data_IF_018870823504
#
_entry.id   IF_018870823504
#
_cell.length_a   1.000
_cell.length_b   1.000
_cell.length_c   1.000
_cell.angle_alpha   90.00
_cell.angle_beta   90.00
_cell.angle_gamma   90.00
#
_symmetry.space_group_name_H-M   'P 1'
#
loop_
_entity.id
_entity.type
_entity.pdbx_description
1 polymer ?
#
# COMPACT_ATOMS: atom_id res chain seq x y z
N UNK A 1 21.78 -2.84 7.20
CA UNK A 1 22.03 -4.34 6.91
C UNK A 1 21.92 -4.70 5.35
N UNK A 2 22.69 -4.97 4.63
CA UNK A 2 22.58 -4.75 3.13
C UNK A 2 21.67 -6.75 3.04
N UNK A 3 20.65 -6.47 2.46
CA UNK A 3 19.91 -8.02 2.46
C UNK A 3 20.42 -8.56 1.26
N UNK A 4 21.41 -8.25 0.77
CA UNK A 4 22.67 -9.31 -0.54
C UNK A 4 23.50 -9.91 0.33
N UNK A 5 23.38 -10.01 1.05
CA UNK A 5 24.66 -11.02 1.80
C UNK A 5 23.72 -12.29 2.72
N UNK A 6 22.39 -12.22 2.30
CA UNK A 6 21.92 -13.75 2.57
C UNK A 6 21.65 -14.56 1.19
N UNK A 7 21.92 -14.36 0.40
CA UNK A 7 21.56 -15.46 -1.13
C UNK A 7 23.40 -15.30 -1.16
N UNK A 8 22.94 -17.07 -1.16
CA UNK A 8 24.45 -17.85 -1.47
C UNK A 8 25.54 -17.68 -2.48
N UNK A 9 27.19 -17.46 -1.59
CA UNK A 9 28.10 -16.66 -1.90
C UNK A 9 28.24 -16.98 -3.77
N UNK A 10 27.76 -17.66 -4.40
CA UNK A 10 28.22 -18.03 -5.50
C UNK A 10 27.04 -16.78 -6.34
N UNK A 11 25.90 -16.46 -5.93
CA UNK A 11 25.17 -15.06 -6.92
C UNK A 11 25.32 -14.01 -7.66
N UNK A 12 26.50 -13.46 -6.74
CA UNK A 12 26.97 -12.58 -7.66
C UNK A 12 28.24 -12.91 -9.03
N UNK A 13 28.83 -14.16 -8.59
CA UNK A 13 29.54 -14.89 -9.59
C UNK A 13 28.89 -15.17 -11.03
N UNK A 14 28.04 -15.99 -10.79
CA UNK A 14 26.90 -16.50 -11.46
C UNK A 14 26.14 -15.00 -12.27
N UNK A 15 25.93 -14.06 -12.02
CA UNK A 15 25.37 -13.11 -12.78
C UNK A 15 26.45 -12.05 -13.60
N UNK A 16 27.43 -12.25 -12.66
CA UNK A 16 28.61 -11.83 -13.72
C UNK A 16 29.10 -12.34 -15.24
N UNK A 17 29.64 -13.90 -15.01
CA UNK A 17 29.57 -14.40 -16.11
C UNK A 17 28.35 -14.37 -16.84
N UNK A 18 26.58 -14.41 -16.47
CA UNK A 18 26.17 -14.50 -17.53
C UNK A 18 26.04 -12.94 -17.95
N UNK A 19 26.18 -11.65 -17.57
CA UNK A 19 26.88 -10.60 -17.87
C UNK A 19 27.51 -10.68 -19.30
N UNK A 20 28.97 -11.06 -19.08
CA UNK A 20 30.00 -11.03 -19.97
C UNK A 20 30.08 -12.11 -20.69
N UNK A 21 29.32 -13.39 -20.31
CA UNK A 21 29.41 -14.59 -21.93
C UNK A 21 28.31 -14.02 -22.54
N UNK A 22 26.95 -13.51 -22.05
CA UNK A 22 25.40 -12.97 -23.08
C UNK A 22 26.36 -12.03 -23.77
N UNK A 23 26.74 -11.02 -24.23
CA UNK A 23 27.83 -10.50 -25.36
C UNK A 23 27.49 -11.02 -26.40
N UNK A 24 28.95 -11.88 -25.91
CA UNK A 24 29.45 -12.80 -26.77
C UNK A 24 29.04 -13.53 -27.53
N UNK A 25 27.95 -14.77 -27.10
CA UNK A 25 26.97 -15.26 -27.60
C UNK A 25 25.77 -14.74 -28.72
N UNK A 26 25.53 -13.48 -28.41
CA UNK A 26 24.56 -12.58 -29.13
C UNK A 26 25.30 -12.15 -30.30
N UNK A 27 26.80 -11.80 -30.18
CA UNK A 27 27.12 -11.85 -31.22
C UNK A 27 27.72 -12.78 -32.39
N UNK A 28 27.75 -13.95 -31.61
CA UNK A 28 27.97 -14.88 -32.54
C UNK A 28 26.34 -15.20 -33.20
N UNK A 29 25.47 -15.27 -32.54
CA UNK A 29 23.53 -15.40 -33.06
C UNK A 29 23.33 -14.48 -34.49
N UNK A 30 23.63 -12.58 -34.18
CA UNK A 30 23.72 -12.10 -34.45
C UNK A 30 24.56 -12.25 -35.90
N UNK A 31 26.07 -12.83 -35.88
CA UNK A 31 26.49 -12.93 -37.20
C UNK A 31 25.88 -14.64 -38.46
N UNK A 32 25.37 -15.46 -37.30
CA UNK A 32 24.81 -16.37 -37.99
C UNK A 32 23.39 -15.91 -38.14
N UNK A 33 22.46 -14.99 -38.06
CA UNK A 33 21.59 -14.47 -38.59
C UNK A 33 21.71 -13.82 -39.71
N UNK A 34 22.49 -12.80 -40.12
CA UNK A 34 23.33 -12.02 -40.93
C UNK A 34 23.82 -12.87 -42.24
N UNK A 35 24.35 -14.10 -41.72
CA UNK A 35 24.67 -14.90 -42.93
C UNK A 35 23.70 -15.50 -43.87
N UNK A 36 22.76 -15.68 -42.92
CA UNK A 36 21.60 -16.88 -42.69
C UNK A 36 20.74 -15.24 -43.79
N UNK A 37 20.87 -14.61 -43.36
CA UNK A 37 19.95 -13.14 -44.21
C UNK A 37 20.97 -13.15 -45.72
N UNK A 38 22.15 -12.74 -45.69
CA UNK A 38 22.40 -12.31 -46.69
C UNK A 38 22.59 -13.48 -47.73
N UNK A 39 22.92 -14.83 -46.98
CA UNK A 39 22.79 -16.01 -48.13
C UNK A 39 21.20 -16.20 -48.88
N UNK A 40 20.20 -15.49 -48.27
CA UNK A 40 18.81 -15.55 -48.74
C UNK A 40 18.32 -13.89 -49.73
N UNK A 41 18.62 -13.20 -49.34
CA UNK A 41 18.71 -11.82 -50.56
C UNK A 41 19.90 -11.98 -51.80
N UNK A 42 20.99 -12.42 -51.20
CA UNK A 42 21.67 -12.93 -52.52
C UNK A 42 21.41 -14.10 -53.56
N UNK A 43 20.66 -14.73 -53.20
CA UNK A 43 19.73 -15.90 -54.40
C UNK A 43 18.60 -15.22 -54.94
N UNK A 44 17.67 -14.37 -54.57
CA UNK A 44 16.67 -13.32 -55.38
C UNK A 44 17.71 -12.96 -56.44
N UNK A 45 17.01 -13.50 -57.45
CA UNK A 45 17.60 -13.20 -58.64
C UNK A 45 17.87 -14.71 -59.42
N UNK A 46 18.78 -15.61 -58.45
CA UNK A 46 18.98 -17.03 -59.10
C UNK A 46 18.26 -17.88 -58.59
N UNK A 47 18.05 -18.40 -59.67
CA UNK A 47 17.44 -20.04 -59.91
C UNK A 47 17.71 -20.63 -59.01
N UNK A 48 18.59 -20.69 -58.28
CA UNK A 48 19.38 -21.88 -57.06
C UNK A 48 18.66 -21.23 -55.52
N UNK A 49 18.45 -21.98 -54.70
CA UNK A 49 18.17 -22.38 -53.23
C UNK A 49 19.50 -21.83 -52.86
N UNK A 50 19.14 -20.89 -51.50
CA UNK A 50 19.81 -20.34 -50.95
C UNK A 50 20.61 -21.11 -49.90
N UNK A 51 22.33 -21.22 -50.07
CA UNK A 51 22.31 -22.52 -49.38
C UNK A 51 23.29 -22.37 -47.78
N UNK A 52 23.04 -21.17 -47.54
CA UNK A 52 23.42 -20.86 -45.44
C UNK A 52 21.83 -19.78 -45.01
N UNK A 53 20.60 -20.16 -45.54
CA UNK A 53 19.60 -19.76 -44.94
C UNK A 53 19.38 -20.44 -44.23
N UNK A 54 19.20 -21.50 -43.26
CA UNK A 54 19.57 -22.28 -42.67
C UNK A 54 20.11 -21.85 -41.14
N UNK A 55 21.15 -21.17 -41.46
CA UNK A 55 21.68 -20.19 -40.60
C UNK A 55 20.73 -19.65 -39.85
N UNK A 56 19.81 -18.93 -40.56
CA UNK A 56 18.59 -17.97 -39.99
C UNK A 56 17.76 -18.55 -38.39
N UNK A 57 17.67 -19.92 -38.78
CA UNK A 57 16.59 -20.62 -38.11
C UNK A 57 17.67 -20.85 -37.09
N UNK A 58 19.16 -20.87 -36.99
CA UNK A 58 19.90 -21.16 -35.56
C UNK A 58 20.01 -19.65 -34.98
N UNK A 59 20.23 -19.05 -36.02
CA UNK A 59 20.59 -17.72 -35.51
C UNK A 59 19.30 -16.84 -34.87
N UNK A 60 18.24 -16.91 -34.73
CA UNK A 60 17.12 -16.00 -34.37
C UNK A 60 16.57 -16.39 -33.05
N UNK A 61 16.72 -18.21 -32.81
CA UNK A 61 16.51 -18.66 -31.78
C UNK A 61 17.71 -18.38 -30.66
N UNK A 62 18.41 -18.40 -30.74
CA UNK A 62 20.39 -18.29 -30.45
C UNK A 62 19.70 -16.83 -29.42
N UNK A 63 19.82 -15.95 -30.42
CA UNK A 63 19.52 -14.49 -30.36
C UNK A 63 18.26 -14.32 -29.14
N UNK A 64 17.30 -14.60 -29.61
CA UNK A 64 15.88 -14.88 -28.66
C UNK A 64 16.17 -15.09 -27.41
N UNK A 65 16.28 -16.41 -27.59
CA UNK A 65 17.02 -16.95 -25.76
C UNK A 65 18.18 -16.17 -25.62
N UNK A 66 18.81 -15.75 -25.93
CA UNK A 66 20.20 -14.83 -25.24
C UNK A 66 19.73 -13.33 -24.77
N UNK A 67 18.61 -13.04 -25.23
CA UNK A 67 18.04 -12.08 -25.20
C UNK A 67 16.97 -11.97 -23.83
N UNK A 68 16.47 -13.20 -23.59
CA UNK A 68 15.96 -13.42 -22.26
C UNK A 68 16.98 -13.50 -21.10
N UNK A 69 18.04 -13.86 -21.09
CA UNK A 69 19.04 -14.75 -20.56
C UNK A 69 19.65 -12.89 -20.27
N UNK A 70 20.23 -12.25 -21.18
CA UNK A 70 20.22 -10.96 -20.68
C UNK A 70 19.74 -9.82 -19.83
N UNK A 71 18.50 -10.16 -20.37
CA UNK A 71 17.49 -9.46 -19.32
C UNK A 71 17.31 -9.95 -18.25
N UNK A 72 17.06 -11.30 -18.06
CA UNK A 72 17.21 -11.72 -16.85
C UNK A 72 18.44 -11.03 -15.56
N UNK A 73 19.42 -11.17 -16.17
CA UNK A 73 20.77 -10.93 -15.51
C UNK A 73 20.84 -9.23 -15.66
N UNK A 74 20.10 -8.48 -15.96
CA UNK A 74 20.05 -6.88 -15.73
C UNK A 74 19.21 -6.27 -15.23
N UNK A 75 17.66 -7.32 -14.94
CA UNK A 75 16.58 -7.49 -14.23
C UNK A 75 17.05 -6.39 -12.67
N UNK A 76 17.64 -7.23 -11.78
CA UNK A 76 17.60 -6.71 -10.72
C UNK A 76 18.24 -5.05 -10.80
N UNK A 77 19.32 -4.52 -11.71
CA UNK A 77 19.89 -3.52 -11.65
C UNK A 77 18.76 -2.58 -12.26
N UNK A 78 17.66 -2.96 -13.27
CA UNK A 78 16.79 -2.42 -14.07
C UNK A 78 15.82 -1.72 -13.09
N UNK A 79 15.30 -2.85 -12.22
CA UNK A 79 13.98 -2.66 -11.48
C UNK A 79 14.51 -2.08 -9.84
N UNK A 80 15.71 -2.03 -9.76
CA UNK A 80 16.19 -1.04 -8.74
C UNK A 80 16.12 0.45 -9.14
N UNK A 81 16.90 0.85 -10.61
CA UNK A 81 16.68 2.26 -11.27
C UNK A 81 15.20 2.32 -11.07
N UNK A 82 14.12 1.53 -11.39
CA UNK A 82 13.04 2.11 -11.62
C UNK A 82 12.27 2.30 -10.41
N UNK A 83 12.33 1.42 -9.29
CA UNK A 83 11.66 1.65 -8.19
C UNK A 83 12.27 2.97 -7.25
N UNK A 84 13.95 3.89 -7.72
CA UNK A 84 14.12 4.56 -6.66
C UNK A 84 13.67 5.65 -7.62
N UNK A 85 13.40 5.67 -9.44
CA UNK A 85 12.95 6.83 -9.94
C UNK A 85 11.37 6.99 -9.93
N UNK A 86 10.42 5.72 -9.86
CA UNK A 86 9.21 5.77 -9.57
C UNK A 86 8.25 6.01 -8.26
N UNK A 87 9.46 5.77 -7.05
CA UNK A 87 8.79 5.78 -5.82
C UNK A 87 8.11 6.86 -5.99
N UNK A 88 8.99 8.90 -6.10
CA UNK A 88 8.65 9.48 -5.34
C UNK A 88 7.59 10.00 -6.54
N UNK A 89 7.47 9.71 -7.94
CA UNK A 89 5.91 10.14 -8.41
C UNK A 89 5.09 9.71 -8.17
N UNK A 90 5.09 8.27 -7.57
CA UNK A 90 4.23 7.24 -6.92
C UNK A 90 4.12 7.94 -5.68
N UNK A 91 4.55 8.72 -4.95
CA UNK A 91 3.93 9.28 -3.38
C UNK A 91 3.40 10.80 -3.65
N UNK A 92 4.00 11.30 -4.42
CA UNK A 92 3.52 12.55 -4.98
C UNK A 92 2.25 12.62 -5.26
N UNK A 93 2.06 11.95 -6.35
CA UNK A 93 0.63 11.35 -6.95
C UNK A 93 -0.27 10.94 -5.82
N UNK A 94 0.26 9.60 -4.66
CA UNK A 94 -1.29 9.27 -3.87
C UNK A 94 -1.04 10.49 -2.56
N UNK A 95 -0.30 11.68 -2.26
CA UNK A 95 -0.59 13.14 -1.82
C UNK A 95 -1.62 13.58 -2.50
N UNK A 96 -1.48 14.03 -3.44
CA UNK A 96 -2.26 14.83 -4.36
C UNK A 96 -3.62 14.31 -4.43
N UNK A 97 -3.38 13.11 -4.52
CA UNK A 97 -5.32 12.47 -4.36
C UNK A 97 -5.92 12.46 -2.43
N UNK A 98 -4.56 11.85 -2.04
CA UNK A 98 -5.06 12.40 -0.53
C UNK A 98 -6.29 13.37 -0.48
N UNK A 99 -5.18 14.71 -0.73
CA UNK A 99 -5.58 15.92 -0.51
C UNK A 99 -6.99 16.17 -1.63
N UNK A 100 -7.05 15.53 -2.52
CA UNK A 100 -9.05 15.94 -3.12
C UNK A 100 -9.86 14.96 -2.15
N UNK A 101 -9.12 13.84 -1.77
CA UNK A 101 -10.37 12.67 -0.94
C UNK A 101 -10.48 12.61 0.06
N UNK A 102 -9.86 13.93 0.63
CA UNK A 102 -9.59 14.18 2.29
C UNK A 102 -10.58 14.79 3.02
N UNK A 103 -11.39 15.45 2.26
CA UNK A 103 -12.46 15.89 2.54
C UNK A 103 -13.85 14.93 2.35
N UNK A 104 -14.13 13.94 1.92
CA UNK A 104 -14.81 13.10 1.48
C UNK A 104 -14.53 11.94 2.71
N UNK A 105 -13.41 11.31 2.72
CA UNK A 105 -12.77 10.03 3.43
C UNK A 105 -13.55 10.85 4.73
N UNK A 106 -13.12 12.60 5.69
CA UNK A 106 -13.76 12.73 6.80
C UNK A 106 -14.95 12.37 6.85
N UNK A 107 -16.10 13.07 6.09
CA UNK A 107 -16.90 12.79 5.80
C UNK A 107 -17.63 11.73 6.30
N UNK A 108 -17.27 10.39 5.77
CA UNK A 108 -17.65 8.86 6.03
C UNK A 108 -17.52 8.48 7.05
N UNK A 109 -16.19 8.51 7.53
CA UNK A 109 -16.10 8.31 8.43
C UNK A 109 -16.50 8.89 9.84
N UNK A 110 -16.93 10.33 9.74
CA UNK A 110 -17.85 10.94 10.71
C UNK A 110 -19.11 10.19 10.62
N UNK A 111 -19.84 9.99 9.61
CA UNK A 111 -21.25 8.94 9.37
C UNK A 111 -21.37 7.85 10.03
N UNK A 112 -19.92 6.74 9.42
CA UNK A 112 -20.19 5.84 10.42
C UNK A 112 -19.85 5.77 11.43
N UNK A 113 -19.05 6.67 12.85
CA UNK A 113 -19.02 6.94 13.98
C UNK A 113 -20.07 7.13 14.40
N UNK A 114 -20.90 8.43 13.84
CA UNK A 114 -22.49 8.54 14.51
C UNK A 114 -23.46 7.32 14.24
N UNK A 115 -23.24 6.59 12.88
CA UNK A 115 -24.04 5.25 13.15
C UNK A 115 -23.64 4.35 14.24
N UNK A 116 -22.82 3.92 14.37
CA UNK A 116 -21.97 2.45 15.00
C UNK A 116 -21.51 2.77 16.29
N UNK A 117 -21.16 3.68 16.54
CA UNK A 117 -20.49 4.23 18.26
C UNK A 117 -21.54 5.07 19.10
N UNK A 118 -21.91 4.01 20.10
CA UNK A 118 -22.91 5.01 20.77
C UNK A 118 -22.14 6.26 21.72
N UNK A 119 -22.82 7.35 21.78
CA UNK A 119 -22.69 8.73 22.42
C UNK A 119 -21.78 8.32 23.44
N UNK A 120 -20.36 8.35 23.56
CA UNK A 120 -19.54 8.56 24.52
C UNK A 120 -19.57 9.99 25.47
N UNK A 121 -19.70 9.96 26.29
CA UNK A 121 -19.74 11.19 27.45
C UNK A 121 -18.83 10.20 28.31
N UNK A 122 -18.16 11.89 28.41
CA UNK A 122 -17.00 12.11 29.76
C UNK A 122 -16.86 11.96 31.26
N UNK A 123 -17.01 11.27 31.85
CA UNK A 123 -16.91 11.18 33.34
C UNK A 123 -16.39 12.25 33.94
N UNK A 124 -17.22 13.53 34.49
CA UNK A 124 -16.73 15.15 35.61
C UNK A 124 -16.01 14.72 36.13
N UNK A 125 -16.00 14.15 36.77
CA UNK A 125 -14.57 13.35 37.95
C UNK A 125 -13.10 12.87 37.58
N UNK A 126 -13.28 12.13 36.33
CA UNK A 126 -11.67 11.20 35.93
C UNK A 126 -11.41 11.63 34.35
N UNK A 127 -12.97 12.17 33.89
CA UNK A 127 -12.74 12.34 32.35
C UNK A 127 -12.46 10.76 31.67
N UNK A 128 -12.64 9.56 32.27
CA UNK A 128 -12.84 8.88 31.20
C UNK A 128 -14.25 8.64 30.07
N UNK A 129 -14.25 8.07 29.15
CA UNK A 129 -15.43 7.66 28.20
C UNK A 129 -15.93 6.84 28.63
N UNK A 130 -18.11 7.02 28.97
CA UNK A 130 -18.74 6.45 29.22
C UNK A 130 -19.92 6.19 28.42
N UNK A 131 -20.27 5.01 28.38
CA UNK A 131 -21.64 4.81 27.46
C UNK A 131 -22.70 6.17 27.56
N UNK A 132 -23.21 7.14 26.79
CA UNK A 132 -24.27 8.20 27.34
C UNK A 132 -24.96 7.45 28.36
N UNK A 133 -25.45 7.00 28.28
CA UNK A 133 -26.75 6.06 29.37
C UNK A 133 -25.97 5.25 30.88
N UNK A 134 -24.87 5.40 30.77
CA UNK A 134 -23.86 5.09 31.90
C UNK A 134 -24.15 5.80 32.76
N UNK A 135 -24.80 5.02 34.11
CA UNK A 135 -24.71 5.49 35.91
C UNK A 135 -23.75 6.19 36.41
N UNK A 136 -22.78 5.08 36.33
CA UNK A 136 -21.61 5.21 37.25
C UNK A 136 -20.39 4.73 36.17
N UNK A 137 -19.13 5.66 36.21
CA UNK A 137 -18.17 5.45 35.44
C UNK A 137 -17.11 4.49 35.83
N UNK A 138 -16.59 3.51 34.70
CA UNK A 138 -16.41 2.43 34.60
C UNK A 138 -14.95 2.37 35.04
N UNK A 139 -14.47 3.45 35.23
CA UNK A 139 -12.86 3.64 35.70
C UNK A 139 -12.86 3.85 37.25
N UNK A 140 -13.69 4.92 37.59
CA UNK A 140 -13.47 5.65 38.77
C UNK A 140 -14.80 5.08 39.68
N UNK A 141 -15.44 4.78 39.31
CA UNK A 141 -16.98 4.28 39.86
C UNK A 141 -17.77 5.12 40.45
N UNK A 142 -17.69 6.58 40.05
CA UNK A 142 -17.98 7.92 40.76
C UNK A 142 -19.25 7.75 39.79
N UNK A 143 -20.70 8.32 40.18
CA UNK A 143 -21.55 7.90 39.74
C UNK A 143 -21.62 9.35 38.31
N UNK A 144 -22.38 9.16 37.34
CA UNK A 144 -22.08 10.08 36.12
C UNK A 144 -23.04 10.99 36.32
N UNK A 145 -24.35 10.36 37.12
CA UNK A 145 -25.29 12.22 37.11
C UNK A 145 -25.12 12.58 38.18
N UNK A 146 -24.48 13.99 38.47
CA UNK A 146 -24.63 15.01 39.77
C UNK A 146 -25.79 15.17 40.38
N UNK A 147 -25.88 15.05 41.33
CA UNK A 147 -27.42 15.43 42.73
C UNK A 147 -27.66 16.46 42.80
N UNK A 148 -28.88 16.99 42.96
CA UNK A 148 -29.64 18.35 43.26
C UNK A 148 -30.35 17.51 44.77
N UNK A 149 -30.10 18.40 46.38
CA UNK A 149 -30.31 18.35 47.33
C UNK A 149 -31.71 19.42 47.02
N UNK A 150 -33.10 19.07 47.42
CA UNK A 150 -34.14 19.66 47.72
C UNK A 150 -34.22 20.77 48.66
N UNK A 151 -33.90 22.06 48.56
CA UNK A 151 -34.02 23.25 49.71
C UNK A 151 -34.99 23.08 50.84
N UNK A 152 -36.51 22.69 50.00
CA UNK A 152 -37.22 22.76 50.85
C UNK A 152 -37.65 21.61 52.13
N UNK A 153 -37.54 20.18 51.17
CA UNK A 153 -37.48 18.91 51.90
C UNK A 153 -36.18 17.77 51.92
N UNK A 154 -35.58 18.65 51.60
CA UNK A 154 -34.11 17.61 51.61
C UNK A 154 -34.03 16.37 50.87
N UNK A 155 -34.80 15.93 50.21
CA UNK A 155 -34.76 15.01 49.21
C UNK A 155 -33.65 15.27 48.11
N UNK A 156 -32.81 13.98 48.21
CA UNK A 156 -31.77 13.98 46.97
C UNK A 156 -32.27 13.62 45.53
N UNK A 157 -32.75 14.73 44.35
CA UNK A 157 -32.81 14.58 43.30
C UNK A 157 -31.55 14.54 41.68
N UNK A 158 -31.72 13.62 40.78
CA UNK A 158 -30.98 14.28 39.67
C UNK A 158 -30.45 15.57 39.55
N UNK A 159 -29.81 16.20 39.15
CA UNK A 159 -29.88 17.08 38.56
C UNK A 159 -30.07 17.36 36.98
N UNK A 160 -30.78 18.50 36.62
CA UNK A 160 -31.74 18.59 35.64
C UNK A 160 -33.09 18.31 35.78
N UNK A 161 -33.42 17.65 37.26
CA UNK A 161 -34.90 17.72 37.46
C UNK A 161 -35.34 18.83 37.71
N UNK A 162 -36.29 18.67 36.81
CA UNK A 162 -37.60 19.98 37.01
C UNK A 162 -38.67 19.98 38.11
N UNK A 163 -38.52 19.18 38.62
CA UNK A 163 -39.46 18.99 40.05
C UNK A 163 -38.68 18.21 41.46
N UNK A 164 -39.03 18.38 42.54
CA UNK A 164 -38.70 17.41 43.44
C UNK A 164 -39.22 16.27 43.42
N UNK A 165 -38.88 14.98 43.36
CA UNK A 165 -39.62 13.91 43.42
C UNK A 165 -40.41 13.53 45.31
N UNK A 166 -39.55 13.83 46.02
CA UNK A 166 -40.21 14.28 47.34
C UNK A 166 -41.57 14.76 48.05
N UNK A 167 -41.11 16.04 47.65
CA UNK A 167 -42.31 17.08 47.82
C UNK A 167 -43.30 17.91 46.57
N UNK A 168 -42.47 17.78 45.74
CA UNK A 168 -42.84 18.21 44.49
C UNK A 168 -42.63 20.00 44.00
N UNK A 169 -41.59 20.31 44.76
CA UNK A 169 -41.12 21.39 44.54
C UNK A 169 -40.19 21.81 43.96
N UNK A 170 -40.27 23.32 42.88
CA UNK A 170 -39.77 23.13 41.54
C UNK A 170 -38.50 23.54 41.98
N UNK A 171 -37.50 23.03 40.81
CA UNK A 171 -35.92 22.63 41.45
C UNK A 171 -35.48 23.49 40.39
N UNK A 172 -34.76 24.29 40.47
CA UNK A 172 -34.02 25.15 39.60
C UNK A 172 -32.49 24.78 38.41
N UNK A 173 -32.81 22.95 38.35
CA UNK A 173 -32.28 22.41 36.82
C UNK A 173 -32.96 22.93 35.82
N UNK A 174 -33.10 23.45 35.21
CA UNK A 174 -33.81 24.16 34.06
C UNK A 174 -33.12 25.08 33.63
#
# INVERSE_FOLDING_TARGET
MNDENRLNPGHRKLRQVLRLVGPLVMGVGVIFAAIGLISFFSSFGSFGPPRYFWCAFVGLPLIALRSAITKFAFMGSVLRYMSAESSPVGKDTFNYMAEGTQSGVRTMARAVREGFLPEATACPHCGHGNDADAKFCDECGQPMSQEITCPQCSTVNRLGARFCNGCGHQLAGG
#
